data_IF_088655333590
#
_entry.id   IF_088655333590
#
_cell.length_a   1.000
_cell.length_b   1.000
_cell.length_c   1.000
_cell.angle_alpha   90.00
_cell.angle_beta   90.00
_cell.angle_gamma   90.00
#
_symmetry.space_group_name_H-M   'P 1'
#
loop_
_entity.id
_entity.type
_entity.pdbx_description
1 polymer ?
#
# COMPACT_ATOMS: atom_id res chain seq x y z
N UNK A 1 5.46 0.88 14.65
CA UNK A 1 6.23 2.37 13.84
C UNK A 1 7.45 2.74 14.56
N UNK A 2 7.92 2.72 15.69
CA UNK A 2 9.35 3.28 16.12
C UNK A 2 10.64 2.58 15.40
N UNK A 3 10.45 1.32 15.16
CA UNK A 3 11.92 1.18 13.57
C UNK A 3 11.63 1.59 12.64
N UNK A 4 10.57 1.67 11.72
CA UNK A 4 10.23 2.69 10.80
C UNK A 4 10.74 3.96 10.83
N UNK A 5 10.26 4.57 11.83
CA UNK A 5 10.93 6.03 12.15
C UNK A 5 12.48 5.62 12.59
N UNK A 6 13.19 5.00 12.56
CA UNK A 6 14.66 4.92 12.63
C UNK A 6 15.01 4.76 11.20
N UNK A 7 14.34 3.91 10.52
CA UNK A 7 15.00 3.79 9.01
C UNK A 7 15.13 4.89 8.01
N UNK A 8 16.13 4.77 7.64
CA UNK A 8 16.75 5.59 6.82
C UNK A 8 16.76 5.37 5.22
N UNK A 9 16.23 3.75 4.90
CA UNK A 9 15.94 3.17 3.30
C UNK A 9 14.47 3.66 3.00
N UNK A 10 14.68 3.92 2.07
CA UNK A 10 13.04 4.09 1.57
C UNK A 10 12.20 3.08 1.83
N UNK A 11 10.85 3.72 1.99
CA UNK A 11 9.62 3.06 2.37
C UNK A 11 8.81 3.31 1.52
N UNK A 12 8.17 2.28 1.08
CA UNK A 12 6.38 2.30 0.10
C UNK A 12 5.49 1.55 1.23
N UNK A 13 4.45 2.73 1.37
CA UNK A 13 3.35 1.71 2.16
C UNK A 13 1.93 1.67 1.28
N UNK A 14 1.36 0.79 1.06
CA UNK A 14 0.35 0.56 0.36
C UNK A 14 -0.84 0.39 1.43
N UNK A 15 -1.94 0.86 0.92
CA UNK A 15 -3.49 0.40 1.30
C UNK A 15 -4.31 -0.12 0.31
N UNK A 16 -5.29 -1.21 0.34
CA UNK A 16 -6.42 -1.23 0.01
C UNK A 16 -7.52 -0.67 0.56
N UNK A 17 -8.45 0.20 0.28
CA UNK A 17 -9.36 1.36 1.09
C UNK A 17 -10.62 0.45 1.58
N UNK A 18 -10.71 -0.84 0.65
CA UNK A 18 -11.96 -1.81 0.68
C UNK A 18 -11.57 -2.46 1.98
N UNK A 19 -10.14 -2.84 2.25
CA UNK A 19 -10.19 -4.03 3.23
C UNK A 19 -10.36 -3.90 4.21
N UNK A 20 -11.23 -4.46 5.11
CA UNK A 20 -11.96 -4.52 6.24
C UNK A 20 -10.94 -5.17 7.87
N UNK A 21 -10.37 -5.98 7.50
CA UNK A 21 -9.04 -6.78 8.03
C UNK A 21 -7.88 -5.33 8.78
N UNK A 22 -7.84 -4.83 8.02
CA UNK A 22 -7.06 -3.70 8.28
C UNK A 22 -7.28 -2.16 7.17
N UNK A 23 -8.03 -1.19 7.98
CA UNK A 23 -8.82 -0.18 7.53
C UNK A 23 -7.78 1.32 7.32
N UNK A 24 -8.54 2.22 6.69
CA UNK A 24 -7.74 3.25 6.47
C UNK A 24 -7.70 3.71 7.81
N UNK A 25 -7.85 3.95 8.96
CA UNK A 25 -7.54 4.44 9.99
C UNK A 25 -6.08 3.87 10.43
N UNK A 26 -5.96 2.53 9.90
CA UNK A 26 -4.19 2.02 10.46
C UNK A 26 -3.40 2.30 9.40
N UNK A 27 -3.74 2.36 8.21
CA UNK A 27 -2.88 3.64 7.28
C UNK A 27 -2.65 4.71 7.52
N UNK A 28 -3.59 5.63 8.01
CA UNK A 28 -4.03 7.06 8.94
C UNK A 28 -2.96 6.95 10.06
N UNK A 29 -2.64 6.06 10.42
CA UNK A 29 -1.80 6.28 11.82
C UNK A 29 -0.40 6.25 11.05
N UNK A 30 0.11 5.10 10.02
CA UNK A 30 1.41 4.96 9.67
C UNK A 30 1.54 6.71 8.55
N UNK A 31 0.53 6.87 7.80
CA UNK A 31 0.40 8.46 7.28
C UNK A 31 1.24 9.64 8.21
N UNK A 32 0.42 9.52 9.60
CA UNK A 32 0.80 10.30 10.80
C UNK A 32 2.27 10.05 11.14
N UNK A 33 2.85 8.88 11.21
CA UNK A 33 3.77 8.68 12.60
C UNK A 33 5.27 9.06 11.36
N UNK A 34 4.87 8.46 10.06
CA UNK A 34 6.11 9.07 9.37
C UNK A 34 6.11 10.05 8.24
N UNK A 35 4.91 10.59 8.41
CA UNK A 35 4.86 11.76 7.14
C UNK A 35 5.99 13.01 7.23
N UNK A 36 6.67 13.26 7.98
CA UNK A 36 8.09 14.23 8.34
C UNK A 36 9.12 13.11 7.43
N UNK A 37 9.28 11.81 6.99
CA UNK A 37 10.36 11.40 6.11
C UNK A 37 10.08 11.30 5.16
N UNK A 38 11.00 12.70 4.33
CA UNK A 38 11.27 12.50 2.81
C UNK A 38 11.63 11.12 2.12
N UNK A 39 11.90 10.37 2.72
CA UNK A 39 12.11 8.88 2.15
C UNK A 39 10.78 7.67 2.36
N UNK A 40 9.95 8.28 2.77
CA UNK A 40 8.95 7.49 2.89
C UNK A 40 7.31 8.12 1.73
N UNK A 41 6.73 6.85 1.09
CA UNK A 41 5.92 7.53 0.08
C UNK A 41 4.42 6.01 0.66
N UNK A 42 3.73 6.83 0.09
CA UNK A 42 2.03 6.25 0.69
C UNK A 42 0.99 6.55 -0.40
N UNK A 43 0.74 4.83 -0.89
CA UNK A 43 -0.60 4.66 -2.13
C UNK A 43 -1.74 3.84 -1.25
N UNK A 44 -2.87 4.79 -1.08
CA UNK A 44 -3.96 3.54 -1.02
C UNK A 44 -4.67 3.79 -2.53
N UNK A 45 -5.18 2.57 -2.49
CA UNK A 45 -6.28 1.93 -4.04
C UNK A 45 -7.56 1.49 -3.66
N UNK A 46 -8.65 3.13 -4.36
CA UNK A 46 -9.70 3.13 -3.74
C UNK A 46 -10.98 1.44 -3.80
N UNK A 47 -10.41 0.46 -4.97
CA UNK A 47 -11.42 -0.48 -5.11
C UNK A 47 -10.48 -1.92 -5.01
N UNK A 48 -9.09 -2.06 -3.80
CA UNK A 48 -8.80 -3.03 -3.26
C UNK A 48 -9.27 -3.36 -2.25
N UNK A 49 -9.29 -4.76 -1.84
CA UNK A 49 -9.04 -5.30 -0.95
C UNK A 49 -8.28 -5.76 -0.07
N UNK A 50 -8.08 -6.69 1.07
CA UNK A 50 -6.38 -7.06 1.63
C UNK A 50 -6.16 -7.55 0.90
N UNK A 51 -6.25 -8.63 -0.03
CA UNK A 51 -5.64 -8.91 -1.11
C UNK A 51 -4.88 -8.72 -2.39
N UNK A 52 -5.40 -7.53 -2.08
CA UNK A 52 -4.82 -6.37 -3.99
C UNK A 52 -6.05 -6.79 -4.67
N UNK A 53 -6.70 -6.96 -4.73
CA UNK A 53 -7.98 -7.76 -5.28
C UNK A 53 -9.11 -6.58 -5.50
N UNK A 54 -9.37 -6.69 -6.85
CA UNK A 54 -10.75 -5.77 -7.48
C UNK A 54 -11.67 -6.01 -7.14
N UNK A 55 -12.65 -5.11 -6.40
CA UNK A 55 -14.14 -5.33 -6.07
C UNK A 55 -14.80 -4.06 -6.23
N UNK A 56 -15.82 -4.40 -5.65
CA UNK A 56 -17.17 -2.84 -6.13
C UNK A 56 -18.06 -3.16 -4.39
N UNK A 57 -18.25 -2.36 -3.75
CA UNK A 57 -19.16 -1.66 -2.74
C UNK A 57 -17.96 -2.41 -1.39
N UNK A 58 -18.97 -3.42 -0.46
CA UNK A 58 -18.12 -3.92 0.89
C UNK A 58 -17.28 -5.16 0.39
N UNK A 59 -16.10 -4.70 0.72
CA UNK A 59 -15.40 -6.25 0.76
C UNK A 59 -16.13 -7.23 1.66
N UNK A 60 -16.17 -8.82 1.33
CA UNK A 60 -16.63 -9.79 1.80
C UNK A 60 -15.84 -11.00 1.98
N UNK A 61 -15.67 -11.95 2.89
CA UNK A 61 -14.57 -12.83 2.84
C UNK A 61 -14.82 -13.81 1.51
N UNK A 62 -16.08 -13.90 1.48
CA UNK A 62 -16.15 -14.88 -0.32
C UNK A 62 -14.90 -14.91 -1.24
N UNK A 63 -14.98 -13.27 -1.49
CA UNK A 63 -14.14 -12.70 -2.64
C UNK A 63 -12.92 -13.04 -2.77
N UNK A 64 -11.88 -13.54 -1.61
CA UNK A 64 -11.12 -14.27 -1.48
C UNK A 64 -11.03 -15.52 -2.08
N UNK A 65 -12.61 -16.26 -2.46
CA UNK A 65 -12.33 -17.41 -3.50
C UNK A 65 -11.98 -17.33 -5.33
N UNK A 66 -12.28 -16.07 -5.15
CA UNK A 66 -11.68 -15.89 -6.97
C UNK A 66 -10.50 -15.51 -6.99
N UNK A 67 -9.82 -16.30 -7.22
CA UNK A 67 -8.19 -15.72 -8.46
C UNK A 67 -7.98 -14.82 -9.26
N UNK A 68 -8.41 -13.80 -8.77
CA UNK A 68 -7.87 -12.41 -9.34
C UNK A 68 -6.50 -11.87 -8.80
N UNK A 69 -5.86 -12.25 -10.24
CA UNK A 69 -4.59 -11.62 -10.03
C UNK A 69 -4.70 -9.54 -9.24
N UNK A 70 -3.23 -9.48 -8.96
CA UNK A 70 -3.15 -8.35 -8.36
C UNK A 70 -2.66 -7.36 -9.62
N UNK A 71 -3.68 -6.09 -9.59
CA UNK A 71 -4.05 -4.91 -10.94
C UNK A 71 -2.30 -4.33 -11.15
N UNK A 72 -2.10 -4.41 -12.29
CA UNK A 72 -1.04 -4.28 -13.05
C UNK A 72 -0.59 -2.81 -12.14
N UNK A 73 -1.54 -2.11 -12.38
CA UNK A 73 -0.89 -0.56 -11.50
C UNK A 73 -0.39 -1.02 -10.35
N UNK A 74 -0.82 -1.69 -9.87
CA UNK A 74 -0.13 -1.79 -7.49
C UNK A 74 1.60 -2.21 -8.46
N UNK A 75 1.39 -2.85 -9.22
CA UNK A 75 2.93 -3.73 -9.85
C UNK A 75 3.79 -2.78 -10.45
N UNK A 76 3.16 -1.66 -11.12
CA UNK A 76 3.77 -0.59 -11.85
C UNK A 76 4.06 0.17 -11.05
N UNK A 77 3.34 0.41 -9.60
CA UNK A 77 4.10 1.98 -8.59
C UNK A 77 5.20 0.93 -8.02
N UNK A 78 5.37 -0.23 -7.60
CA UNK A 78 6.47 -0.66 -7.18
C UNK A 78 7.67 -0.41 -8.46
N UNK A 79 7.25 -0.71 -9.35
CA UNK A 79 8.65 -0.90 -10.40
C UNK A 79 8.79 0.53 -10.03
N UNK A 80 7.63 2.00 -10.33
CA UNK A 80 8.25 2.91 -10.55
C UNK A 80 8.81 3.52 -9.29
N UNK A 81 8.79 2.88 -7.97
CA UNK A 81 9.38 3.21 -6.50
C UNK A 81 10.76 2.84 -6.77
N UNK A 82 10.71 1.39 -7.05
CA UNK A 82 12.28 0.73 -7.03
C UNK A 82 12.95 1.72 -8.27
N UNK A 83 12.33 1.94 -9.46
CA UNK A 83 13.09 3.08 -10.13
C UNK A 83 13.36 4.21 -10.05
N UNK A 84 12.87 5.19 -8.63
CA UNK A 84 12.85 6.36 -8.17
C UNK A 84 14.23 6.37 -7.02
N UNK A 85 14.88 4.64 -7.28
CA UNK A 85 16.43 5.13 -6.38
C UNK A 85 17.87 4.44 -7.14
N UNK A 86 17.17 3.66 -8.43
CA UNK A 86 17.91 3.06 -9.51
C UNK A 86 18.70 3.98 -10.43
N UNK A 87 18.80 5.22 -10.75
CA UNK A 87 19.21 6.31 -11.53
C UNK A 87 20.02 6.95 -10.51
N UNK A 88 20.81 6.23 -9.63
CA UNK A 88 22.44 6.47 -9.43
C UNK A 88 23.35 5.87 -10.07
N UNK A 89 24.17 6.04 -11.46
CA UNK A 89 25.36 5.77 -11.59
C UNK A 89 25.97 6.97 -12.49
#
# INVERSE_FOLDING_TARGET
MEVAKKLSLPILIFQGERDYQVTMADFELWRTALSAKPNVSFKSYPLLNHLYQEGNGRSIPSEYNNANPVPQYVMDDIVAFINSFSCTS
#
